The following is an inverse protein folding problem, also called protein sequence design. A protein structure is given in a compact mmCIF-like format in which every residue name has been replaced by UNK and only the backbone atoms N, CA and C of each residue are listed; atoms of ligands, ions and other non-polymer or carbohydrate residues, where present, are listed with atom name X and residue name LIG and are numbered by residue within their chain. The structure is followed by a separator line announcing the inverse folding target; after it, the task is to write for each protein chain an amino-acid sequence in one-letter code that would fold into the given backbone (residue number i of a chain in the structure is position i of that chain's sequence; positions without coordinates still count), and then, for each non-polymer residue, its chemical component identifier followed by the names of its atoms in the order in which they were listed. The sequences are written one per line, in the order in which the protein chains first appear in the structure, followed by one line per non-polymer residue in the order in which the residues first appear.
data_IF_142628067710
#
_entry.id   IF_142628067710
#
_cell.length_a   1.000
_cell.length_b   1.000
_cell.length_c   1.000
_cell.angle_alpha   90.00
_cell.angle_beta   90.00
_cell.angle_gamma   90.00
#
_symmetry.space_group_name_H-M   'P 1'
#
loop_
_entity.id
_entity.type
_entity.pdbx_description
1 polymer ?
#
# COMPACT_ATOMS: atom_id res chain seq x y z
N UNK A 1 1.82 -16.69 63.32
CA UNK A 1 1.77 -16.50 62.89
C UNK A 1 1.79 -16.70 61.44
N UNK A 2 1.46 -16.53 61.14
CA UNK A 2 1.38 -16.21 60.09
C UNK A 2 1.40 -16.14 59.41
N UNK A 3 1.86 -15.99 58.82
CA UNK A 3 1.87 -15.78 57.54
C UNK A 3 1.72 -15.57 56.56
N UNK A 4 1.51 -15.15 55.87
CA UNK A 4 1.26 -14.44 54.97
C UNK A 4 1.77 -15.16 53.88
N UNK A 5 1.27 -15.08 53.39
CA UNK A 5 1.69 -15.14 52.37
C UNK A 5 1.19 -14.67 51.53
N UNK A 6 1.19 -13.90 50.76
CA UNK A 6 1.18 -13.27 50.02
C UNK A 6 1.47 -13.54 49.07
N UNK A 7 2.01 -13.54 48.46
CA UNK A 7 1.72 -13.78 47.79
C UNK A 7 1.73 -13.59 46.65
N UNK A 8 1.85 -13.66 46.29
CA UNK A 8 1.63 -13.39 45.32
C UNK A 8 1.61 -13.07 43.88
N UNK A 9 0.76 -12.78 43.81
CA UNK A 9 0.93 -12.59 43.34
C UNK A 9 1.38 -12.26 42.14
N UNK A 10 1.89 -12.41 41.41
CA UNK A 10 2.92 -11.59 40.65
C UNK A 10 2.13 -11.64 39.44
N UNK A 11 2.01 -11.83 39.14
CA UNK A 11 1.63 -11.87 38.21
C UNK A 11 1.59 -11.13 37.53
N UNK A 12 1.41 -11.35 37.06
CA UNK A 12 1.41 -11.49 36.15
C UNK A 12 1.39 -10.41 35.19
N UNK A 13 1.43 -10.06 34.90
CA UNK A 13 1.29 -9.43 34.18
C UNK A 13 1.65 -9.44 32.98
N UNK A 14 1.69 -9.80 31.96
CA UNK A 14 2.16 -10.25 31.57
C UNK A 14 1.47 -9.72 30.53
N UNK A 15 1.84 -8.89 30.33
CA UNK A 15 1.73 -7.91 29.52
C UNK A 15 1.63 -8.24 28.32
N UNK A 16 0.90 -8.98 27.42
CA UNK A 16 0.82 -8.96 26.66
C UNK A 16 1.13 -8.12 25.61
N UNK A 17 2.02 -7.76 25.44
CA UNK A 17 2.41 -7.34 23.88
C UNK A 17 1.37 -7.32 23.27
N UNK A 18 0.36 -7.28 22.65
CA UNK A 18 0.23 -7.69 21.73
C UNK A 18 1.23 -6.81 20.83
N UNK A 19 1.72 -7.37 19.76
CA UNK A 19 2.16 -6.66 18.74
C UNK A 19 1.50 -6.45 17.72
N UNK A 20 0.72 -5.18 17.47
CA UNK A 20 -0.17 -5.23 16.37
C UNK A 20 0.74 -6.08 15.16
N UNK A 21 0.79 -7.21 14.61
CA UNK A 21 0.96 -7.33 13.96
C UNK A 21 0.41 -6.73 12.62
N UNK A 22 1.15 -6.27 11.49
CA UNK A 22 0.57 -5.60 10.25
C UNK A 22 -0.51 -6.51 9.69
N UNK A 23 -1.66 -6.64 9.30
CA UNK A 23 -2.69 -7.42 8.52
C UNK A 23 -3.15 -6.73 7.07
N UNK A 24 -2.15 -5.52 7.00
CA UNK A 24 -2.02 -5.05 5.38
C UNK A 24 -0.90 -5.77 4.75
N UNK A 25 -0.98 -5.22 3.63
CA UNK A 25 -0.09 -4.82 2.28
C UNK A 25 0.53 -3.53 1.49
N UNK A 26 1.30 -3.58 0.71
CA UNK A 26 1.46 -2.38 0.59
C UNK A 26 1.94 -2.68 -0.89
N UNK A 27 1.76 -1.57 -1.50
CA UNK A 27 2.16 -1.05 -3.14
C UNK A 27 3.01 -0.10 -3.52
N UNK A 28 4.19 -0.62 -3.98
CA UNK A 28 4.82 1.05 -4.44
C UNK A 28 5.26 0.32 -6.03
N UNK A 29 6.09 1.74 -6.23
CA UNK A 29 6.45 1.77 -7.66
C UNK A 29 7.08 2.58 -8.43
N UNK A 30 7.96 3.04 -9.55
CA UNK A 30 8.37 4.60 -9.99
C UNK A 30 7.64 4.18 -11.35
N UNK A 31 7.36 5.50 -11.84
CA UNK A 31 6.49 5.64 -13.05
C UNK A 31 7.47 6.78 -13.99
N UNK A 32 7.88 6.53 -15.08
CA UNK A 32 8.68 6.73 -16.36
C UNK A 32 7.96 7.15 -17.34
N UNK A 33 8.73 7.71 -18.35
CA UNK A 33 7.94 8.15 -19.46
C UNK A 33 9.42 7.12 -20.58
N UNK A 34 8.89 7.35 -21.70
CA UNK A 34 9.77 6.06 -22.63
C UNK A 34 11.04 6.32 -22.84
N UNK A 35 11.58 7.71 -22.61
CA UNK A 35 12.88 8.02 -22.29
C UNK A 35 13.56 7.36 -21.03
N UNK A 36 13.11 7.05 -20.33
CA UNK A 36 13.35 6.58 -18.94
C UNK A 36 13.33 7.57 -17.96
N UNK A 37 12.81 8.68 -18.03
CA UNK A 37 12.58 9.66 -17.40
C UNK A 37 11.93 9.75 -16.10
N UNK A 38 12.10 10.09 -14.69
CA UNK A 38 10.24 9.54 -14.11
C UNK A 38 10.07 10.58 -13.86
N UNK A 39 8.59 10.94 -13.83
CA UNK A 39 7.47 11.27 -13.96
C UNK A 39 6.59 11.82 -12.57
N UNK A 40 6.86 12.83 -12.09
CA UNK A 40 6.06 13.72 -11.07
C UNK A 40 4.69 13.63 -11.19
N UNK A 41 3.81 13.75 -10.11
CA UNK A 41 2.62 14.04 -9.90
C UNK A 41 1.71 13.56 -11.16
N UNK A 42 2.32 12.34 -10.89
CA UNK A 42 1.12 11.28 -12.09
C UNK A 42 -0.19 10.80 -10.59
N UNK A 43 -1.57 10.56 -10.99
CA UNK A 43 -1.90 10.37 -10.57
C UNK A 43 -2.07 8.58 -10.15
N UNK A 44 -2.13 8.19 -8.79
CA UNK A 44 -2.27 6.59 -8.98
C UNK A 44 -3.24 5.99 -8.25
N UNK A 45 -4.32 5.23 -8.56
CA UNK A 45 -5.14 5.19 -7.99
C UNK A 45 -5.52 3.71 -7.72
N UNK A 46 -5.87 3.52 -6.58
CA UNK A 46 -5.73 2.20 -6.07
C UNK A 46 -7.88 1.79 -5.91
N UNK A 47 -8.47 0.85 -6.98
CA UNK A 47 -9.19 0.47 -6.81
C UNK A 47 -9.93 -1.00 -6.14
N UNK A 48 -10.69 -0.67 -5.25
CA UNK A 48 -11.21 -2.13 -4.95
C UNK A 48 -12.44 -2.46 -5.65
N UNK A 49 -12.59 -3.53 -6.92
CA UNK A 49 -13.60 -3.79 -7.43
C UNK A 49 -15.22 -4.14 -6.68
N UNK A 50 -15.00 -4.62 -5.65
CA UNK A 50 -15.99 -5.41 -5.22
C UNK A 50 -16.45 -4.56 -3.86
N UNK A 51 -15.79 -3.26 -3.28
CA UNK A 51 -16.41 -2.85 -2.57
C UNK A 51 -16.52 -1.54 -3.13
N UNK A 52 -15.82 -0.75 -4.39
CA UNK A 52 -16.34 -0.06 -4.77
C UNK A 52 -15.34 1.30 -4.20
N UNK A 53 -14.04 0.78 -3.46
CA UNK A 53 -13.69 1.92 -2.39
C UNK A 53 -12.41 2.43 -3.83
N UNK A 54 -11.78 3.71 -3.94
CA UNK A 54 -10.53 3.90 -4.39
C UNK A 54 -9.78 5.28 -3.02
N UNK A 55 -8.50 4.58 -3.24
CA UNK A 55 -7.40 5.34 -2.84
C UNK A 55 -6.78 5.89 -4.02
N UNK A 56 -6.10 7.16 -3.94
CA UNK A 56 -5.37 8.14 -4.63
C UNK A 56 -4.19 8.12 -3.94
N UNK A 57 -2.66 8.26 -4.78
CA UNK A 57 -1.54 9.12 -3.83
C UNK A 57 -1.20 9.54 -5.43
N UNK A 58 -0.23 10.10 -5.47
CA UNK A 58 0.42 10.82 -6.34
C UNK A 58 2.08 10.76 -6.54
N UNK A 59 2.42 10.66 -7.31
CA UNK A 59 4.31 10.24 -7.68
C UNK A 59 4.62 11.67 -7.15
N UNK A 60 5.95 11.12 -6.43
CA UNK A 60 7.02 12.62 -6.12
C UNK A 60 7.72 13.11 -6.64
N UNK A 61 8.97 13.61 -6.70
CA UNK A 61 9.91 14.17 -7.70
C UNK A 61 10.80 13.13 -8.23
N UNK A 62 10.58 12.22 -7.64
CA UNK A 62 11.65 10.69 -8.13
C UNK A 62 10.97 9.93 -8.87
N UNK A 63 9.56 10.22 -9.10
CA UNK A 63 8.67 9.46 -9.76
C UNK A 63 7.84 8.47 -8.85
N UNK A 64 8.33 8.36 -7.53
CA UNK A 64 8.07 7.40 -7.00
C UNK A 64 6.75 7.33 -6.24
N UNK A 65 6.06 6.38 -6.24
CA UNK A 65 4.29 6.27 -5.34
C UNK A 65 4.70 5.07 -4.15
N UNK A 66 3.73 5.02 -3.38
CA UNK A 66 3.83 4.39 -2.05
C UNK A 66 2.44 4.13 -1.86
N UNK A 67 1.34 3.69 -2.05
CA UNK A 67 0.59 3.27 -1.31
C UNK A 67 0.46 1.84 -0.12
N UNK A 68 0.38 2.29 1.30
CA UNK A 68 0.92 1.68 2.48
C UNK A 68 -0.69 0.90 2.97
N UNK A 69 -0.64 0.49 3.16
CA UNK A 69 -1.65 -0.05 4.44
C UNK A 69 -2.62 -0.85 3.94
N UNK A 70 -2.92 -1.37 2.57
CA UNK A 70 -3.82 -2.18 2.19
C UNK A 70 -4.17 -3.35 2.35
N UNK A 71 -5.67 -3.26 3.09
CA UNK A 71 -6.30 -4.73 3.31
C UNK A 71 -6.14 -5.80 1.91
N UNK A 72 -5.62 -6.93 2.93
CA UNK A 72 -5.47 -7.84 1.43
C UNK A 72 -7.13 -8.06 0.87
N UNK A 73 -7.05 -7.97 -0.56
CA UNK A 73 -7.94 -7.94 -2.14
C UNK A 73 -7.47 -8.04 -3.32
N UNK A 74 -8.23 -8.11 -4.06
CA UNK A 74 -7.77 -7.75 -5.23
C UNK A 74 -8.01 -6.69 -6.35
N UNK A 75 -7.09 -6.06 -6.17
CA UNK A 75 -7.57 -4.57 -6.88
C UNK A 75 -7.04 -4.37 -8.39
N UNK A 76 -7.69 -3.17 -8.79
CA UNK A 76 -7.31 -2.43 -9.79
C UNK A 76 -6.53 -1.50 -9.71
N UNK A 77 -5.28 -1.08 -10.43
CA UNK A 77 -4.12 0.13 -10.40
C UNK A 77 -4.71 0.84 -11.63
N UNK A 78 -4.88 2.06 -11.38
CA UNK A 78 -5.00 3.00 -12.50
C UNK A 78 -4.21 4.29 -12.18
N UNK A 79 -3.26 4.59 -13.99
CA UNK A 79 -2.51 5.62 -13.74
C UNK A 79 -2.88 6.52 -14.53
N UNK A 80 -2.96 7.90 -14.14
CA UNK A 80 -3.46 9.18 -14.83
C UNK A 80 -3.00 10.30 -15.09
N UNK A 81 -2.39 10.69 -15.91
CA UNK A 81 -1.54 12.06 -15.89
C UNK A 81 -1.93 12.90 -17.48
N UNK A 82 -2.26 14.01 -17.32
CA UNK A 82 -2.89 14.73 -18.59
C UNK A 82 -1.44 14.63 -19.81
N UNK A 83 -2.24 14.44 -21.23
CA UNK A 83 -1.14 14.16 -21.94
C UNK A 83 -0.26 12.49 -21.98
N UNK A 84 -0.85 11.55 -21.15
CA UNK A 84 -0.39 10.55 -21.56
C UNK A 84 -1.64 9.55 -21.26
N UNK A 85 -1.64 8.57 -22.13
CA UNK A 85 -2.56 7.13 -21.52
C UNK A 85 -2.41 6.55 -20.65
N UNK A 86 -3.78 6.86 -20.11
CA UNK A 86 -4.26 6.03 -19.11
C UNK A 86 -3.43 4.59 -18.95
N UNK A 87 -3.22 4.11 -17.69
CA UNK A 87 -3.03 2.62 -17.68
C UNK A 87 -4.05 2.30 -16.53
N UNK A 88 -4.37 0.81 -17.22
CA UNK A 88 -5.78 0.31 -16.14
C UNK A 88 -4.85 -1.38 -16.12
N UNK A 89 -4.54 -1.40 -14.95
CA UNK A 89 -3.86 -3.18 -14.71
C UNK A 89 -4.99 -3.29 -13.45
N UNK A 90 -5.33 -4.85 -13.78
CA UNK A 90 -6.45 -5.71 -13.22
C UNK A 90 -5.87 -6.62 -12.47
N UNK A 91 -6.73 -7.06 -11.08
CA UNK A 91 -6.26 -8.28 -11.17
C UNK A 91 -4.67 -8.40 -10.36
N UNK A 92 -4.55 -7.42 -9.44
CA UNK A 92 -3.46 -7.22 -8.02
C UNK A 92 -3.78 -8.12 -7.12
N UNK A 93 -3.42 -8.59 -6.40
CA UNK A 93 -3.69 -9.68 -5.56
C UNK A 93 -3.15 -9.06 -4.26
N UNK A 94 -3.62 -8.67 -3.48
CA UNK A 94 -2.40 -7.99 -1.90
C UNK A 94 -2.62 -8.76 -0.95
N UNK A 95 -1.35 -9.47 -0.32
CA UNK A 95 -1.90 -10.26 0.43
C UNK A 95 -1.24 -9.84 1.88
N UNK A 96 -1.57 -10.57 2.77
CA UNK A 96 -1.30 -9.68 4.10
C UNK A 96 0.75 -10.11 4.12
N UNK A 97 0.93 -8.61 5.00
CA UNK A 97 2.35 -8.45 4.94
C UNK A 97 2.98 -8.07 3.78
N UNK A 98 2.68 -8.14 2.42
CA UNK A 98 3.16 -8.86 1.29
C UNK A 98 3.80 -6.97 0.81
N UNK A 99 4.83 -6.77 0.51
CA UNK A 99 5.49 -5.71 -0.78
C UNK A 99 5.46 -5.87 -1.87
N UNK A 100 4.56 -5.09 -2.77
CA UNK A 100 4.59 -5.36 -3.77
C UNK A 100 4.96 -4.48 -4.74
N UNK A 101 5.63 -4.44 -5.51
CA UNK A 101 6.52 -3.29 -6.30
C UNK A 101 5.77 -3.52 -7.85
N UNK A 102 5.14 -2.62 -8.35
CA UNK A 102 4.90 -2.58 -9.86
C UNK A 102 5.36 -0.92 -10.32
N UNK A 103 5.98 -1.11 -11.40
CA UNK A 103 6.48 0.51 -12.40
C UNK A 103 5.66 0.27 -13.19
N UNK A 104 5.71 1.15 -13.63
CA UNK A 104 4.68 1.69 -15.14
C UNK A 104 5.38 2.44 -15.62
N UNK A 105 5.29 2.67 -17.43
CA UNK A 105 6.01 3.39 -18.07
C UNK A 105 4.86 3.79 -19.08
N UNK A 106 4.99 5.41 -18.76
CA UNK A 106 3.49 6.38 -19.26
C UNK A 106 4.14 6.52 -20.44
N UNK A 107 2.98 6.33 -21.73
CA UNK A 107 3.12 6.69 -23.27
C UNK A 107 2.55 7.81 -23.31
N UNK A 108 3.22 8.81 -24.49
CA UNK A 108 1.99 10.29 -24.47
C UNK A 108 0.86 9.77 -25.84
N UNK A 109 -0.04 9.99 -25.14
CA UNK A 109 -1.95 9.85 -25.60
C UNK A 109 -2.22 11.00 -26.11
N UNK A 110 -3.18 10.80 -27.15
CA UNK A 110 -4.24 11.44 -27.53
C UNK A 110 -4.91 11.70 -26.60
N UNK A 111 -5.74 12.80 -26.57
CA UNK A 111 -6.55 13.20 -26.24
C UNK A 111 -7.58 13.38 -26.38
#
# INVERSE_FOLDING_TARGET
MRASRLSAIAFLLFASRVFAQSTAGEISGVISDPSGSVVPGVNVSLINPSTNTTRSVKTNESGLYVIPAIQPAVYTLKVELSGFRAIERKGIEVQVGSSNRIDFTLEVGEI
#
